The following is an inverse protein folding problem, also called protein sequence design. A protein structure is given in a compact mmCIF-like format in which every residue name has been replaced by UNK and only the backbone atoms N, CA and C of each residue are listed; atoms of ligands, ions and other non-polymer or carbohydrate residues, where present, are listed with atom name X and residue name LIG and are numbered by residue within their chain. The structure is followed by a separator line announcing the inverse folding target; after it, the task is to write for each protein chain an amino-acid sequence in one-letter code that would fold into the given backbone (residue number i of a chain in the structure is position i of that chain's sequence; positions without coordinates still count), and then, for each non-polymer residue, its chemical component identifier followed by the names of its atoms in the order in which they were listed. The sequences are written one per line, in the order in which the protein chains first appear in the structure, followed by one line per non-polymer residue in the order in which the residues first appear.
data_IF_561947801338
#
_entry.id   IF_561947801338
#
_cell.length_a   1.000
_cell.length_b   1.000
_cell.length_c   1.000
_cell.angle_alpha   90.00
_cell.angle_beta   90.00
_cell.angle_gamma   90.00
#
_symmetry.space_group_name_H-M   'P 1'
#
loop_
_entity.id
_entity.type
_entity.pdbx_description
1 polymer ?
#
# COMPACT_ATOMS: atom_id res chain seq x y z
N UNK A 1 1.53 -0.68 -13.37
CA UNK A 1 1.57 0.86 -12.71
C UNK A 1 0.53 1.54 -13.24
N UNK A 2 -0.52 1.78 -12.19
CA UNK A 2 -1.60 3.21 -12.55
C UNK A 2 -1.60 4.11 -11.76
N UNK A 3 -1.73 5.07 -11.99
CA UNK A 3 -1.85 6.39 -11.43
C UNK A 3 -2.88 7.20 -11.72
N UNK A 4 -3.97 6.51 -12.51
CA UNK A 4 -5.26 6.80 -12.96
C UNK A 4 -6.38 6.06 -11.42
N UNK A 5 -5.39 4.94 -10.77
CA UNK A 5 -6.32 4.02 -9.75
C UNK A 5 -5.13 5.07 -8.25
N UNK A 6 -6.22 5.60 -7.06
CA UNK A 6 -5.74 5.56 -6.16
C UNK A 6 -4.66 4.40 -5.16
N UNK A 7 -5.81 3.21 -5.05
CA UNK A 7 -5.38 2.09 -4.23
C UNK A 7 -4.63 0.88 -5.24
N UNK A 8 -4.06 0.37 -4.50
CA UNK A 8 -3.13 -0.92 -5.11
C UNK A 8 -4.32 -2.02 -5.00
N UNK A 9 -4.61 -2.57 -5.87
CA UNK A 9 -5.29 -4.08 -6.46
C UNK A 9 -4.79 -5.36 -6.74
N UNK A 10 -5.23 -6.15 -6.03
CA UNK A 10 -4.62 -7.42 -5.86
C UNK A 10 -4.96 -8.38 -6.47
N UNK A 11 -5.28 -9.55 -6.62
CA UNK A 11 -5.85 -10.86 -6.63
C UNK A 11 -6.04 -11.44 -5.03
N UNK A 12 -7.61 -11.55 -5.40
CA UNK A 12 -8.54 -11.44 -4.07
C UNK A 12 -7.55 -12.75 -2.65
N UNK A 13 -7.18 -13.65 -3.66
CA UNK A 13 -6.39 -14.84 -2.51
C UNK A 13 -5.31 -14.32 -2.19
N UNK A 14 -4.26 -13.18 -2.45
CA UNK A 14 -3.20 -12.48 -2.13
C UNK A 14 -3.72 -11.44 -0.91
N UNK A 15 -4.82 -10.47 -1.61
CA UNK A 15 -5.20 -9.53 -0.42
C UNK A 15 -5.63 -9.98 0.64
N UNK A 16 -6.72 -11.31 0.71
CA UNK A 16 -7.01 -12.11 1.46
C UNK A 16 -5.82 -12.14 2.76
N UNK A 17 -4.73 -12.26 2.36
CA UNK A 17 -3.57 -12.90 2.86
C UNK A 17 -2.85 -11.73 3.67
N UNK A 18 -2.98 -10.60 2.70
CA UNK A 18 -2.56 -9.77 3.13
C UNK A 18 -3.65 -8.84 4.49
N UNK A 19 -5.06 -8.69 4.22
CA UNK A 19 -5.58 -8.51 5.27
C UNK A 19 -5.11 -8.93 6.56
N UNK A 20 -5.07 -10.35 6.67
CA UNK A 20 -4.78 -11.73 7.73
C UNK A 20 -3.32 -11.25 8.13
N UNK A 21 -2.00 -10.95 7.52
CA UNK A 21 -0.99 -10.51 8.07
C UNK A 21 -0.58 -9.22 8.28
N UNK A 22 -1.38 -8.78 8.20
CA UNK A 22 -1.14 -6.41 8.49
C UNK A 22 -1.38 -6.99 9.98
N UNK A 23 -3.32 -7.31 9.67
CA UNK A 23 -3.96 -7.41 11.16
C UNK A 23 -2.83 -8.20 12.52
N UNK A 24 -2.32 -9.61 12.38
CA UNK A 24 -1.42 -10.36 12.96
C UNK A 24 -0.20 -9.09 13.39
N UNK A 25 0.58 -8.36 12.39
CA UNK A 25 1.57 -7.99 12.53
C UNK A 25 1.13 -6.53 13.58
N UNK A 26 0.24 -5.44 13.48
CA UNK A 26 -0.24 -4.49 14.10
C UNK A 26 -0.82 -4.68 15.34
N UNK A 27 -0.84 -6.10 15.35
CA UNK A 27 -2.06 -6.56 16.92
C UNK A 27 -3.93 -6.49 16.78
N UNK A 28 -3.90 -7.44 17.39
CA UNK A 28 -5.16 -7.51 17.54
C UNK A 28 -5.90 -6.56 19.04
N UNK A 29 -4.98 -5.61 19.95
CA UNK A 29 -5.69 -4.95 20.50
C UNK A 29 -5.57 -3.12 20.11
N UNK A 30 -4.76 -3.21 19.14
CA UNK A 30 -5.00 -1.84 18.21
C UNK A 30 -6.30 -1.59 17.70
N UNK A 31 -7.72 -0.52 17.49
CA UNK A 31 -8.96 -0.74 17.71
C UNK A 31 -8.93 -0.31 16.18
N UNK A 32 -9.61 -1.71 15.18
CA UNK A 32 -9.96 -1.07 14.16
C UNK A 32 -11.67 -0.99 13.89
N UNK A 33 -11.80 0.05 13.09
CA UNK A 33 -12.96 0.59 13.15
C UNK A 33 -13.47 0.35 11.91
N UNK A 34 -14.55 0.16 11.36
CA UNK A 34 -15.35 -0.26 9.96
C UNK A 34 -15.37 0.64 9.10
N UNK A 35 -15.22 0.59 7.51
CA UNK A 35 -15.38 1.73 6.68
C UNK A 35 -15.84 0.81 4.99
N UNK A 36 -17.28 1.02 4.64
CA UNK A 36 -17.67 0.74 3.34
C UNK A 36 -17.11 0.16 2.33
N UNK A 37 -15.52 0.62 2.46
CA UNK A 37 -14.90 1.17 1.21
C UNK A 37 -13.85 0.20 1.08
N UNK A 38 -13.29 -0.01 2.44
CA UNK A 38 -11.59 -0.27 2.78
C UNK A 38 -12.25 -1.66 3.89
N UNK A 39 -10.81 -2.41 3.31
CA UNK A 39 -10.89 -4.14 4.00
C UNK A 39 -10.63 -4.18 5.48
N UNK A 40 -9.36 -3.07 5.97
CA UNK A 40 -9.08 -2.38 6.87
C UNK A 40 -8.50 -1.34 7.19
N UNK A 41 -8.82 -0.47 8.59
CA UNK A 41 -8.94 0.67 9.27
C UNK A 41 -8.61 0.36 10.26
N UNK A 42 -8.06 1.68 11.09
CA UNK A 42 -7.66 1.67 12.44
C UNK A 42 -7.99 3.44 13.16
N UNK A 43 -8.52 3.60 13.95
CA UNK A 43 -8.02 4.64 14.84
C UNK A 43 -6.58 4.91 15.42
N UNK A 44 -6.04 6.19 14.84
CA UNK A 44 -4.65 6.23 15.13
C UNK A 44 -4.86 7.41 15.86
N UNK A 45 -4.32 7.26 17.01
CA UNK A 45 -4.66 8.58 18.12
C UNK A 45 -3.47 9.24 18.69
N UNK A 46 -2.33 8.56 18.42
CA UNK A 46 -1.12 8.77 18.52
C UNK A 46 0.02 8.40 18.18
N UNK A 47 1.36 9.36 18.27
CA UNK A 47 2.32 8.78 17.53
C UNK A 47 2.81 7.66 17.99
N UNK A 48 2.39 6.77 18.81
CA UNK A 48 2.23 5.41 19.45
C UNK A 48 2.03 4.72 18.40
N UNK A 49 0.84 5.33 18.26
CA UNK A 49 0.21 4.41 16.96
C UNK A 49 0.25 3.95 15.92
N UNK A 50 1.13 4.98 15.01
CA UNK A 50 1.72 5.15 14.16
C UNK A 50 3.20 3.88 13.87
N UNK A 51 3.68 4.15 14.54
CA UNK A 51 4.53 3.30 15.24
C UNK A 51 4.16 1.40 14.56
N UNK A 52 2.91 1.08 15.20
CA UNK A 52 2.23 -0.37 14.77
C UNK A 52 2.20 -0.81 13.69
N UNK A 53 1.94 0.56 12.47
CA UNK A 53 2.35 0.08 11.13
C UNK A 53 3.64 -0.51 10.31
N UNK A 54 3.75 -1.41 9.79
CA UNK A 54 5.65 -1.59 9.04
C UNK A 54 5.29 -1.45 7.77
N UNK A 55 6.36 -1.44 7.14
CA UNK A 55 6.58 -1.05 5.63
C UNK A 55 6.60 -2.90 5.21
N UNK A 56 5.95 -2.21 3.91
CA UNK A 56 5.42 -3.61 2.70
C UNK A 56 6.66 -3.10 1.62
N UNK A 57 7.35 -5.07 1.47
CA UNK A 57 8.08 -4.84 0.47
C UNK A 57 7.49 -5.59 -0.56
N UNK A 58 7.37 -5.30 -1.50
CA UNK A 58 7.00 -6.63 -3.24
C UNK A 58 8.30 -6.77 -3.62
N UNK A 59 8.56 -7.63 -3.34
CA UNK A 59 9.78 -8.26 -4.23
C UNK A 59 9.52 -8.75 -5.70
N UNK A 60 10.00 -8.24 -6.79
CA UNK A 60 10.21 -8.37 -8.08
C UNK A 60 11.23 -9.40 -8.82
N UNK A 61 11.63 -9.82 -9.48
CA UNK A 61 12.48 -10.60 -10.45
C UNK A 61 14.16 -9.84 -10.20
N UNK A 62 14.88 -10.99 -10.38
CA UNK A 62 16.44 -9.69 -9.92
C UNK A 62 16.92 -9.57 -8.81
N UNK A 63 15.92 -10.04 -7.59
CA UNK A 63 16.14 -9.65 -6.60
C UNK A 63 15.57 -7.62 -6.39
N UNK A 64 14.99 -7.27 -6.96
CA UNK A 64 14.66 -5.83 -6.96
C UNK A 64 13.41 -5.61 -5.90
N UNK A 65 13.25 -4.97 -5.01
CA UNK A 65 12.24 -4.27 -3.94
C UNK A 65 11.69 -3.12 -4.04
N UNK A 66 10.30 -3.24 -3.81
CA UNK A 66 9.92 -2.03 -4.17
C UNK A 66 9.25 -2.03 -2.76
N UNK A 67 9.99 -1.28 -1.40
CA UNK A 67 9.54 -1.00 -0.41
C UNK A 67 8.41 0.03 -0.23
N UNK A 68 7.58 -0.46 0.29
CA UNK A 68 6.40 0.91 0.84
C UNK A 68 6.19 1.40 2.60
N UNK A 69 6.88 2.47 2.81
CA UNK A 69 6.99 2.74 3.65
C UNK A 69 4.94 3.08 4.61
N UNK A 70 4.82 2.72 5.88
CA UNK A 70 3.87 2.95 6.40
C UNK A 70 2.79 4.49 6.00
N UNK A 71 3.01 5.02 5.72
CA UNK A 71 2.95 6.63 4.89
C UNK A 71 2.04 6.51 3.97
N UNK A 72 2.57 5.40 3.00
CA UNK A 72 2.20 5.48 1.36
C UNK A 72 1.29 4.18 1.44
N UNK A 73 1.58 3.58 2.55
CA UNK A 73 0.50 1.57 2.75
C UNK A 73 -0.93 2.61 3.02
N UNK A 74 -0.89 3.10 4.15
CA UNK A 74 -2.14 3.80 4.91
C UNK A 74 -2.85 5.08 4.07
N UNK A 75 -3.90 5.43 3.97
CA UNK A 75 -4.50 6.65 3.64
C UNK A 75 -5.21 6.97 4.86
N UNK A 76 -5.29 8.31 5.32
CA UNK A 76 -6.24 9.08 6.27
C UNK A 76 -6.93 9.47 5.66
N UNK A 77 -8.09 8.69 6.00
CA UNK A 77 -9.60 8.75 5.27
C UNK A 77 -10.64 9.74 6.13
N UNK A 78 -10.04 9.86 7.28
CA UNK A 78 -11.37 11.36 7.87
C UNK A 78 -10.42 11.26 9.30
N UNK A 79 -10.14 12.24 9.74
CA UNK A 79 -9.11 12.66 11.23
C UNK A 79 -8.40 11.54 11.53
N UNK A 80 -8.53 10.81 12.42
CA UNK A 80 -7.29 9.72 12.89
C UNK A 80 -7.89 8.20 12.21
N UNK A 81 -8.77 8.27 11.34
CA UNK A 81 -9.15 7.18 10.76
C UNK A 81 -8.17 6.54 9.64
N UNK A 82 -7.31 5.88 9.76
CA UNK A 82 -6.63 5.61 8.66
C UNK A 82 -6.84 4.04 8.29
N UNK A 83 -6.32 3.94 7.02
CA UNK A 83 -7.03 2.84 6.11
C UNK A 83 -6.27 2.13 5.39
N UNK A 84 -5.93 0.62 5.37
CA UNK A 84 -5.08 0.08 4.03
C UNK A 84 -4.82 0.56 2.74
N UNK A 85 -4.36 1.30 1.64
CA UNK A 85 -4.97 1.64 0.43
C UNK A 85 -4.39 0.44 -0.50
N UNK A 86 -5.49 -0.79 -0.27
CA UNK A 86 -5.55 -1.49 -0.89
C UNK A 86 -6.58 -2.63 -0.80
N UNK A 87 -7.24 -3.20 -2.44
CA UNK A 87 -8.05 -3.37 -2.27
C UNK A 87 -8.30 -5.01 -3.46
N UNK A 88 -9.01 -5.87 -3.40
CA UNK A 88 -9.16 -6.81 -4.78
C UNK A 88 -10.46 -5.94 -5.79
N UNK A 89 -9.99 -6.25 -7.20
CA UNK A 89 -10.69 -5.91 -7.72
C UNK A 89 -12.16 -6.47 -7.96
N UNK A 90 -13.27 -6.64 -8.51
CA UNK A 90 -14.63 -6.88 -8.91
C UNK A 90 -14.27 -7.56 -10.02
N UNK A 91 -14.75 -8.93 -9.93
CA UNK A 91 -14.69 -10.10 -11.03
C UNK A 91 -13.79 -10.33 -11.91
N UNK A 92 -12.08 -9.90 -11.76
CA UNK A 92 -11.06 -9.99 -12.43
C UNK A 92 -9.93 -10.22 -11.82
N UNK A 93 -8.86 -10.93 -11.89
CA UNK A 93 -7.84 -11.53 -11.53
C UNK A 93 -6.66 -10.44 -12.08
N UNK A 94 -6.39 -9.48 -12.24
CA UNK A 94 -4.86 -8.64 -12.04
C UNK A 94 -4.85 -8.08 -11.12
N UNK A 95 -3.74 -7.58 -11.10
CA UNK A 95 -3.04 -6.60 -10.25
C UNK A 95 -2.59 -5.20 -10.57
N UNK A 96 -3.18 -3.93 -10.04
CA UNK A 96 -2.24 -2.54 -10.02
C UNK A 96 -1.61 -1.95 -8.73
N UNK A 97 -0.52 -1.41 -9.24
CA UNK A 97 -0.19 -0.31 -8.36
C UNK A 97 -0.53 0.79 -8.40
N UNK A 98 -1.53 1.52 -7.24
CA UNK A 98 -2.38 2.66 -7.22
C UNK A 98 -1.15 3.98 -7.65
N UNK A 99 -1.61 5.13 -7.50
CA UNK A 99 -0.64 6.24 -7.71
C UNK A 99 -0.19 6.02 -5.87
N UNK A 100 -0.76 5.45 -4.69
CA UNK A 100 -0.60 6.04 -3.42
C UNK A 100 1.09 5.48 -3.23
N UNK A 101 0.60 4.23 -3.57
CA UNK A 101 2.17 3.35 -3.04
C UNK A 101 3.58 3.73 -4.20
N UNK A 102 2.94 4.76 -5.19
CA UNK A 102 3.82 5.44 -5.91
C UNK A 102 4.66 6.48 -5.61
N UNK A 103 4.26 7.13 -3.97
CA UNK A 103 4.70 8.09 -3.99
C UNK A 103 6.40 7.81 -3.12
N UNK A 104 7.50 8.68 -3.70
CA UNK A 104 8.22 8.79 -3.04
C UNK A 104 9.26 7.38 -3.84
N UNK A 105 8.99 7.23 -5.07
CA UNK A 105 9.48 6.54 -5.95
C UNK A 105 9.96 7.69 -7.49
N UNK A 106 11.27 7.34 -8.04
CA UNK A 106 11.00 7.80 -9.93
C UNK A 106 10.94 6.01 -9.98
N UNK A 107 9.79 6.68 -11.18
CA UNK A 107 9.44 5.41 -11.86
C UNK A 107 9.93 5.52 -13.27
N UNK A 108 10.36 4.46 -14.24
CA UNK A 108 11.26 4.86 -15.58
C UNK A 108 10.44 3.86 -16.35
N UNK A 109 10.03 4.03 -17.40
CA UNK A 109 9.30 3.49 -18.14
C UNK A 109 10.18 3.51 -19.99
N UNK A 110 11.03 2.29 -20.08
CA UNK A 110 11.69 1.82 -21.19
C UNK A 110 11.17 1.17 -22.36
N UNK A 111 10.61 1.95 -23.11
CA UNK A 111 9.61 1.12 -24.12
C UNK A 111 10.44 0.41 -24.79
N UNK A 112 11.40 0.71 -25.15
CA UNK A 112 12.76 0.88 -26.37
C UNK A 112 13.13 -0.56 -25.68
N UNK A 113 13.46 -1.10 -24.45
CA UNK A 113 14.22 -2.32 -23.72
C UNK A 113 12.68 -2.95 -22.98
N UNK A 114 11.33 -2.35 -23.13
CA UNK A 114 10.02 -3.15 -22.31
C UNK A 114 10.74 -3.76 -21.05
N UNK A 115 11.56 -2.57 -20.38
CA UNK A 115 11.73 -2.52 -18.97
C UNK A 115 10.81 -1.67 -18.13
N UNK A 116 10.60 -2.05 -17.04
CA UNK A 116 10.11 -0.74 -16.13
C UNK A 116 11.49 -0.48 -14.58
N UNK A 117 11.89 0.27 -14.24
CA UNK A 117 12.70 0.94 -13.87
C UNK A 117 12.17 1.51 -12.49
N UNK A 118 12.67 1.62 -11.33
CA UNK A 118 12.28 2.42 -10.22
C UNK A 118 13.51 2.30 -9.00
N UNK A 119 13.45 3.67 -8.08
CA UNK A 119 14.32 4.10 -7.27
C UNK A 119 13.92 4.47 -6.55
N UNK A 120 14.21 4.87 -5.15
CA UNK A 120 13.70 5.88 -4.18
C UNK A 120 13.58 7.42 -4.54
N UNK A 121 12.75 8.07 -3.77
CA UNK A 121 12.87 9.69 -4.64
C UNK A 121 12.48 9.72 -3.28
N UNK A 122 13.05 11.55 -3.20
CA UNK A 122 12.52 12.22 -2.23
C UNK A 122 11.77 13.49 -2.20
N UNK A 123 10.17 13.07 -2.19
CA UNK A 123 9.23 13.97 -2.92
C UNK A 123 9.34 15.40 -2.10
N UNK A 124 9.69 16.01 -0.78
CA UNK A 124 9.60 16.74 -0.21
C UNK A 124 10.96 17.95 -0.48
N UNK A 125 11.89 17.32 -1.22
CA UNK A 125 12.81 17.99 -1.49
C UNK A 125 11.96 18.69 -3.18
N UNK A 126 11.93 19.88 -2.95
CA UNK A 126 11.23 21.02 -3.84
C UNK A 126 12.38 22.67 -3.92
#
# INVERSE_FOLDING_TARGET
MDSGSTLTYLPNNLYLKVLITTGNVIGWDFEEVPDPQFGLCYQVNSKQDILRFQPFTFHFALDNQWKVEPQNLFLQVDGTKHCLSMATPPNVDFGIFGSHMQIDKYVQYDLGRKLLSFAPANCKEI
#
